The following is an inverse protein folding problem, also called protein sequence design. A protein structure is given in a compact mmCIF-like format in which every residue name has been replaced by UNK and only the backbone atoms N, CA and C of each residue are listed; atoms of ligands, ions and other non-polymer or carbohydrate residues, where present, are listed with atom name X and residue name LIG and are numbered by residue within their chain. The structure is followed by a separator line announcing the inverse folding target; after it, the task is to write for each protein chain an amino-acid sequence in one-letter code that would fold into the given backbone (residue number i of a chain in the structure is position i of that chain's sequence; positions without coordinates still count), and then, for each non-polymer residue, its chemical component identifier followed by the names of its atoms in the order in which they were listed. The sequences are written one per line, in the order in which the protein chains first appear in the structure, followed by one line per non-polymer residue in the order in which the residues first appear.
data_IF_472066437898
#
_entry.id   IF_472066437898
#
_cell.length_a   1.000
_cell.length_b   1.000
_cell.length_c   1.000
_cell.angle_alpha   90.00
_cell.angle_beta   90.00
_cell.angle_gamma   90.00
#
_symmetry.space_group_name_H-M   'P 1'
#
loop_
_entity.id
_entity.type
_entity.pdbx_description
1 polymer ?
#
# COMPACT_ATOMS: atom_id res chain seq x y z
N UNK A 1 14.88 -1.63 19.89
CA UNK A 1 13.56 -2.08 18.77
C UNK A 1 14.56 -2.41 17.69
N UNK A 2 14.47 -3.13 17.22
CA UNK A 2 15.13 -3.99 16.36
C UNK A 2 14.63 -3.67 15.17
N UNK A 3 15.69 -2.92 14.34
CA UNK A 3 15.45 -2.13 12.82
C UNK A 3 14.55 -2.91 11.78
N UNK A 4 15.47 -4.62 12.09
CA UNK A 4 14.52 -6.05 10.95
C UNK A 4 13.49 -6.10 11.40
N UNK A 5 12.99 -6.18 12.01
CA UNK A 5 11.60 -6.53 12.13
C UNK A 5 10.58 -5.29 12.20
N UNK A 6 10.97 -3.77 12.37
CA UNK A 6 10.03 -2.64 11.43
C UNK A 6 10.15 -3.17 9.97
N UNK A 7 11.08 -3.40 9.45
CA UNK A 7 11.40 -3.43 8.19
C UNK A 7 10.20 -4.57 7.49
N UNK A 8 10.53 -5.75 8.34
CA UNK A 8 9.72 -6.95 7.84
C UNK A 8 8.11 -6.40 8.47
N UNK A 9 7.98 -5.91 9.21
CA UNK A 9 6.20 -5.46 9.26
C UNK A 9 6.13 -4.58 8.21
N UNK A 10 7.26 -3.86 7.68
CA UNK A 10 6.65 -2.95 6.15
C UNK A 10 6.26 -3.85 5.14
N UNK A 11 7.46 -4.58 5.11
CA UNK A 11 7.02 -5.76 4.15
C UNK A 11 5.79 -6.79 3.49
N UNK A 12 5.46 -7.08 4.76
CA UNK A 12 4.66 -7.78 5.36
C UNK A 12 3.21 -7.17 5.24
N UNK A 13 2.66 -5.93 5.36
CA UNK A 13 1.89 -4.96 5.16
C UNK A 13 1.89 -4.58 3.55
N UNK A 14 2.93 -4.75 2.42
CA UNK A 14 2.65 -4.87 1.31
C UNK A 14 2.17 -6.08 0.91
N UNK A 15 2.76 -7.00 1.66
CA UNK A 15 2.58 -8.61 0.99
C UNK A 15 0.98 -8.87 1.29
N UNK A 16 0.27 -8.33 2.17
CA UNK A 16 -1.10 -8.10 2.10
C UNK A 16 -1.79 -7.32 1.17
N UNK A 17 -1.52 -6.20 0.86
CA UNK A 17 -1.62 -5.42 -0.37
C UNK A 17 -1.68 -6.36 -1.73
N UNK A 18 -0.45 -6.72 -1.87
CA UNK A 18 -0.63 -7.88 -3.20
C UNK A 18 -1.48 -9.18 -2.81
N UNK A 19 -1.60 -9.38 -1.87
CA UNK A 19 -2.81 -10.66 -1.42
C UNK A 19 -4.17 -10.32 -1.91
N UNK A 20 -4.50 -8.95 -1.80
CA UNK A 20 -6.05 -8.29 -1.91
C UNK A 20 -5.85 -7.77 -3.64
N UNK A 21 -4.80 -7.62 -3.92
CA UNK A 21 -4.88 -7.04 -5.23
C UNK A 21 -5.18 -8.52 -6.11
N UNK A 22 -4.36 -9.82 -5.57
CA UNK A 22 -4.76 -10.93 -6.50
C UNK A 22 -5.79 -11.61 -5.71
N UNK A 23 -6.96 -11.39 -5.42
CA UNK A 23 -7.95 -11.69 -5.39
C UNK A 23 -8.94 -11.36 -6.08
N UNK A 24 -8.74 -9.86 -6.09
CA UNK A 24 -9.77 -9.17 -7.21
C UNK A 24 -9.77 -9.19 -8.39
N UNK A 25 -10.24 -9.71 -9.45
CA UNK A 25 -10.00 -9.88 -10.81
C UNK A 25 -10.03 -8.56 -11.78
N UNK A 26 -9.36 -8.35 -12.76
CA UNK A 26 -9.48 -7.43 -13.64
C UNK A 26 -10.41 -6.64 -13.74
N UNK A 27 -11.33 -7.11 -14.63
CA UNK A 27 -12.73 -6.25 -14.25
C UNK A 27 -13.22 -5.78 -12.86
N UNK A 28 -13.49 -6.17 -12.09
CA UNK A 28 -13.73 -5.71 -10.99
C UNK A 28 -13.00 -4.22 -10.55
N UNK A 29 -11.66 -4.03 -11.07
CA UNK A 29 -11.07 -2.79 -10.81
C UNK A 29 -12.03 -1.61 -11.18
N UNK A 30 -12.99 -1.81 -11.99
CA UNK A 30 -13.76 -0.35 -12.15
C UNK A 30 -14.81 -0.45 -10.68
N UNK A 31 -14.70 -1.42 -10.33
CA UNK A 31 -15.98 -1.47 -9.15
C UNK A 31 -15.60 -0.25 -8.06
N UNK A 32 -16.99 0.70 -7.80
CA UNK A 32 -16.89 1.66 -7.04
C UNK A 32 -17.56 1.37 -5.85
N UNK A 33 -17.63 2.26 -4.55
CA UNK A 33 -18.50 2.54 -3.84
C UNK A 33 -19.73 3.02 -4.08
N UNK A 34 -20.88 2.74 -3.68
CA UNK A 34 -21.76 3.47 -3.95
C UNK A 34 -21.99 5.08 -3.54
N UNK A 35 -21.07 5.46 -2.21
CA UNK A 35 -20.96 7.01 -2.14
C UNK A 35 -20.37 7.63 -3.20
N UNK A 36 -19.84 6.96 -4.23
CA UNK A 36 -19.13 7.36 -5.01
C UNK A 36 -17.33 7.22 -4.78
N UNK A 37 -16.52 7.89 -5.52
CA UNK A 37 -15.35 8.57 -5.49
C UNK A 37 -14.59 6.90 -6.00
N UNK A 38 -13.15 6.95 -5.47
CA UNK A 38 -12.27 5.95 -6.37
C UNK A 38 -12.58 4.60 -6.55
N UNK A 39 -12.24 4.34 -7.63
CA UNK A 39 -13.03 3.03 -7.84
C UNK A 39 -11.79 2.34 -7.39
N UNK A 40 -11.53 0.92 -7.15
CA UNK A 40 -10.71 -0.65 -6.77
C UNK A 40 -9.56 -0.16 -7.41
N UNK A 41 -9.05 -0.01 -8.63
CA UNK A 41 -7.92 0.02 -9.38
C UNK A 41 -7.25 1.77 -9.20
N UNK A 42 -8.22 2.64 -8.92
CA UNK A 42 -7.82 4.25 -8.24
C UNK A 42 -7.47 3.80 -6.66
N UNK A 43 -8.20 3.02 -5.86
CA UNK A 43 -7.51 2.79 -4.50
C UNK A 43 -6.25 2.43 -4.53
N UNK A 44 -6.20 1.05 -5.02
CA UNK A 44 -4.55 0.82 -5.47
C UNK A 44 -3.49 1.25 -5.45
N UNK A 45 -3.80 2.38 -6.56
CA UNK A 45 -3.15 3.14 -7.42
C UNK A 45 -2.65 4.24 -6.51
N UNK A 46 -3.55 5.02 -5.45
CA UNK A 46 -3.45 5.51 -4.61
C UNK A 46 -2.87 5.23 -3.36
N UNK A 47 -2.68 3.87 -2.74
CA UNK A 47 -1.48 3.51 -2.20
C UNK A 47 -0.10 3.73 -2.59
N UNK A 48 -0.21 3.26 -4.05
CA UNK A 48 1.12 3.48 -4.57
C UNK A 48 1.77 5.07 -4.80
N UNK A 49 0.86 6.10 -5.18
CA UNK A 49 0.82 7.70 -5.33
C UNK A 49 1.35 8.16 -3.56
N UNK A 50 0.68 7.70 -2.72
CA UNK A 50 0.69 8.82 -1.19
C UNK A 50 2.25 7.95 -0.86
N UNK A 51 3.00 6.51 -1.15
CA UNK A 51 4.03 6.34 -0.99
C UNK A 51 5.33 7.44 -1.86
N UNK A 52 5.30 7.82 -3.16
CA UNK A 52 5.80 8.78 -3.89
C UNK A 52 5.74 9.96 -3.54
N UNK A 53 4.84 10.21 -2.80
CA UNK A 53 4.32 11.53 -1.96
C UNK A 53 5.27 11.75 -0.64
N UNK A 54 5.50 10.66 0.08
CA UNK A 54 6.36 10.52 0.66
C UNK A 54 8.50 10.24 0.74
N UNK A 55 7.74 9.83 0.05
CA UNK A 55 9.33 9.33 -0.75
C UNK A 55 10.18 11.08 -1.08
N UNK A 56 9.29 11.23 -2.15
CA UNK A 56 9.60 13.22 -2.45
C UNK A 56 9.56 14.09 -1.09
N UNK A 57 9.10 13.85 0.01
CA UNK A 57 9.10 14.88 0.73
C UNK A 57 10.78 14.39 2.18
N UNK A 58 10.84 13.29 2.08
CA UNK A 58 11.85 12.31 2.82
C UNK A 58 12.80 11.82 1.99
N UNK A 59 12.66 11.87 0.89
CA UNK A 59 14.23 10.85 0.29
C UNK A 59 14.09 11.44 -1.37
N UNK A 60 14.01 12.48 -1.48
CA UNK A 60 13.85 13.05 -3.23
C UNK A 60 14.52 11.70 -4.34
N UNK A 61 15.51 11.52 -3.88
CA UNK A 61 16.83 10.95 -4.57
C UNK A 61 16.26 9.48 -4.84
N UNK A 62 15.53 8.64 -3.70
CA UNK A 62 14.93 7.63 -4.27
C UNK A 62 12.78 7.67 -5.37
N UNK A 63 13.18 8.86 -5.56
CA UNK A 63 12.01 8.70 -6.95
C UNK A 63 12.48 8.34 -7.97
N UNK A 64 13.87 8.00 -8.35
CA UNK A 64 14.63 7.95 -9.44
C UNK A 64 13.62 6.84 -10.21
N UNK A 65 12.80 7.10 -11.55
CA UNK A 65 12.46 5.66 -12.49
C UNK A 65 10.97 5.56 -11.54
N UNK A 66 10.38 6.77 -11.02
CA UNK A 66 9.00 6.14 -10.52
C UNK A 66 8.55 7.41 -11.15
N UNK A 67 6.72 6.81 -11.47
CA UNK A 67 6.09 7.89 -11.76
C UNK A 67 4.54 7.56 -11.57
N UNK A 68 3.73 8.26 -10.93
CA UNK A 68 2.26 8.64 -10.51
C UNK A 68 1.74 7.57 -11.12
N UNK A 69 0.94 6.96 -11.16
CA UNK A 69 -0.01 6.36 -11.33
C UNK A 69 -1.42 6.81 -11.70
N UNK A 70 -1.40 7.50 -13.01
CA UNK A 70 -3.05 8.11 -13.42
C UNK A 70 -4.15 7.39 -13.19
N UNK A 71 -5.25 7.58 -13.73
CA UNK A 71 -6.96 7.07 -13.74
C UNK A 71 -6.70 6.44 -14.95
N UNK A 72 -5.98 6.81 -16.23
CA UNK A 72 -6.16 5.91 -17.03
C UNK A 72 -5.06 4.96 -17.28
N UNK A 73 -5.54 4.09 -18.10
CA UNK A 73 -4.39 2.74 -17.74
C UNK A 73 -3.94 1.68 -16.87
N UNK A 74 -5.05 1.69 -15.71
CA UNK A 74 -5.10 1.24 -14.85
C UNK A 74 -5.12 -0.30 -14.72
N UNK A 75 -4.32 -1.56 -14.44
CA UNK A 75 -4.13 -2.77 -14.65
C UNK A 75 -3.44 -3.18 -13.30
N UNK A 76 -3.84 -4.89 -13.49
CA UNK A 76 -3.22 -5.51 -12.57
C UNK A 76 -1.57 -6.01 -12.58
N UNK A 77 -1.18 -5.72 -13.47
CA UNK A 77 0.17 -6.09 -14.04
C UNK A 77 0.38 -4.74 -13.49
N UNK A 78 0.06 -3.45 -13.89
CA UNK A 78 0.69 -2.21 -13.23
C UNK A 78 0.77 -1.98 -12.08
N UNK A 79 -0.24 -2.44 -11.42
CA UNK A 79 -0.85 -2.06 -10.15
C UNK A 79 0.49 -2.73 -9.10
N UNK A 80 0.50 -4.19 -9.60
CA UNK A 80 1.44 -5.16 -8.54
C UNK A 80 2.65 -4.60 -8.48
N UNK A 81 3.25 -4.18 -9.75
CA UNK A 81 4.51 -3.84 -10.37
C UNK A 81 5.23 -2.37 -9.20
N UNK A 82 4.16 -1.51 -9.51
CA UNK A 82 4.07 -0.24 -8.86
C UNK A 82 4.21 -0.31 -7.16
N UNK A 83 3.40 -1.49 -6.60
CA UNK A 83 3.17 -1.42 -5.76
C UNK A 83 4.31 -2.46 -4.54
N UNK A 84 5.04 -3.40 -5.43
CA UNK A 84 6.29 -3.62 -5.68
C UNK A 84 7.16 -2.83 -5.11
N UNK A 85 7.60 -2.12 -6.22
CA UNK A 85 9.01 -1.25 -6.14
C UNK A 85 8.92 0.04 -5.64
N UNK A 86 7.33 0.86 -5.01
CA UNK A 86 7.64 1.80 -4.33
C UNK A 86 7.69 1.41 -2.68
N UNK A 87 6.99 -0.14 -2.03
CA UNK A 87 7.68 -0.65 -1.13
C UNK A 87 8.94 -0.88 -1.32
N UNK A 88 9.68 -1.46 -1.66
CA UNK A 88 10.83 -1.48 -1.70
C UNK A 88 11.76 -0.11 -1.73
N UNK A 89 11.14 0.58 -2.29
CA UNK A 89 11.82 2.22 -1.67
C UNK A 89 11.47 2.79 -0.21
N UNK A 90 9.94 2.34 0.10
CA UNK A 90 10.02 3.25 1.46
C UNK A 90 11.14 2.07 2.11
N UNK A 91 10.89 0.80 2.17
CA UNK A 91 11.69 -0.12 2.82
C UNK A 91 13.32 0.86 2.74
N UNK A 92 13.81 1.08 1.79
CA UNK A 92 15.11 2.12 1.62
C UNK A 92 14.64 3.32 2.55
N UNK A 93 13.62 4.21 2.64
CA UNK A 93 14.12 5.62 3.84
C UNK A 93 13.92 4.78 4.54
N UNK A 94 12.78 3.74 5.59
CA UNK A 94 12.99 3.46 6.48
C UNK A 94 14.51 2.68 7.15
N UNK A 95 15.08 2.16 6.66
CA UNK A 95 16.55 1.64 6.47
C UNK A 95 17.27 2.73 6.88
N UNK A 96 17.33 3.79 6.16
CA UNK A 96 17.93 5.31 6.49
C UNK A 96 17.27 6.29 7.64
N UNK A 97 15.96 5.75 7.81
CA UNK A 97 16.04 6.55 8.98
C UNK A 97 16.51 6.33 10.28
N UNK A 98 15.92 4.65 10.33
CA UNK A 98 16.51 3.57 11.32
C UNK A 98 17.90 4.48 11.64
N UNK A 99 19.00 3.97 10.65
CA UNK A 99 20.47 4.70 10.83
C UNK A 99 20.75 6.30 11.35
N UNK A 100 19.62 6.79 11.19
CA UNK A 100 19.76 8.26 11.31
C UNK A 100 19.28 8.63 12.39
N UNK A 101 19.26 8.45 13.30
CA UNK A 101 18.12 9.04 14.81
C UNK A 101 17.09 8.49 14.90
N UNK A 102 16.59 7.08 13.70
CA UNK A 102 14.77 6.76 13.84
C UNK A 102 13.81 8.05 13.24
N UNK A 103 14.60 8.66 12.59
CA UNK A 103 13.70 10.12 12.40
C UNK A 103 13.19 10.40 10.65
N UNK A 104 12.25 9.59 10.78
CA UNK A 104 11.69 10.42 9.03
C UNK A 104 11.50 12.22 8.44
N UNK A 105 12.27 12.59 7.59
CA UNK A 105 12.36 13.86 7.10
C UNK A 105 10.61 14.30 6.73
N UNK A 106 10.00 15.62 7.41
CA UNK A 106 8.70 15.84 7.76
C UNK A 106 7.85 15.19 8.06
N UNK A 107 8.15 14.03 8.84
CA UNK A 107 6.86 13.11 10.06
C UNK A 107 7.37 13.88 11.31
N UNK A 108 6.91 14.12 12.02
CA UNK A 108 7.34 14.91 13.57
C UNK A 108 7.35 13.73 14.62
N UNK A 109 6.68 12.33 14.47
CA UNK A 109 7.41 11.60 15.20
C UNK A 109 8.28 10.98 14.79
N UNK A 110 8.85 9.08 15.17
CA UNK A 110 9.76 9.10 15.00
C UNK A 110 9.20 7.64 13.69
N UNK A 111 10.11 6.90 13.71
CA UNK A 111 10.15 5.88 12.57
C UNK A 111 9.13 4.89 12.51
N UNK A 112 9.23 4.00 13.85
CA UNK A 112 7.94 3.69 13.90
C UNK A 112 6.56 3.72 13.59
N UNK A 113 6.31 5.03 14.19
CA UNK A 113 4.91 5.44 14.03
C UNK A 113 5.05 5.80 12.29
N UNK A 114 6.06 6.40 11.82
CA UNK A 114 5.92 6.62 10.31
C UNK A 114 4.83 5.18 9.57
N UNK A 115 5.61 3.81 10.22
CA UNK A 115 5.51 2.37 9.66
C UNK A 115 4.01 2.34 10.36
N UNK A 116 3.87 2.99 11.62
CA UNK A 116 2.27 2.66 12.05
C UNK A 116 1.30 3.63 10.85
N UNK A 117 1.72 4.88 10.48
CA UNK A 117 0.85 5.25 9.77
C UNK A 117 0.34 5.04 8.14
N UNK A 118 1.33 4.60 7.97
CA UNK A 118 1.57 4.13 6.77
C UNK A 118 0.70 3.13 6.95
N UNK A 119 0.57 1.77 7.73
CA UNK A 119 0.39 0.79 7.85
C UNK A 119 -1.75 1.18 7.57
N UNK A 120 -1.87 2.00 8.86
CA UNK A 120 -3.22 2.68 8.92
C UNK A 120 -4.18 2.88 7.58
N UNK A 121 -2.98 3.88 6.88
CA UNK A 121 -3.25 4.68 6.10
C UNK A 121 -3.79 3.51 4.88
N UNK A 122 -2.93 2.73 4.44
CA UNK A 122 -3.21 1.79 3.95
C UNK A 122 -4.56 0.83 4.00
N UNK A 123 -4.23 0.02 5.06
CA UNK A 123 -5.58 -0.71 5.90
C UNK A 123 -6.84 0.31 5.58
N UNK A 124 -7.32 1.56 5.57
CA UNK A 124 -8.04 2.40 4.98
C UNK A 124 -8.34 1.70 4.00
N UNK A 125 -7.78 1.89 2.68
CA UNK A 125 -8.10 1.97 1.95
C UNK A 125 -8.01 0.47 1.37
N UNK A 126 -7.54 -0.55 1.76
CA UNK A 126 -7.94 -1.84 1.61
C UNK A 126 -9.64 -2.37 1.84
N UNK A 127 -9.96 -1.66 3.17
CA UNK A 127 -11.30 -2.00 3.43
C UNK A 127 -12.16 -1.12 2.23
N UNK A 128 -11.76 -0.01 2.11
CA UNK A 128 -12.56 0.26 0.95
C UNK A 128 -12.94 -0.38 -0.58
N UNK A 129 -11.52 -0.85 -0.64
CA UNK A 129 -11.49 -1.74 -1.75
C UNK A 129 -12.63 -2.87 -1.94
N UNK A 130 -12.42 -3.38 -0.10
CA UNK A 130 -13.51 -5.12 -0.20
C UNK A 130 -15.00 -4.47 0.18
N UNK A 131 -15.13 -2.93 0.38
CA UNK A 131 -16.44 -2.81 0.57
C UNK A 131 -17.10 -2.69 -0.94
N UNK A 132 -16.40 -1.85 -1.82
CA UNK A 132 -16.31 -1.73 -3.19
C UNK A 132 -16.65 -2.99 -4.01
N UNK A 133 -15.95 -3.77 -3.85
CA UNK A 133 -16.33 -4.70 -4.66
C UNK A 133 -17.75 -5.45 -3.89
N UNK A 134 -17.50 -5.56 -3.15
CA UNK A 134 -19.06 -6.37 -2.44
C UNK A 134 -20.19 -5.27 -2.55
N UNK A 135 -19.94 -4.08 -2.43
CA UNK A 135 -21.18 -3.55 -2.87
C UNK A 135 -21.32 -3.39 -4.46
N UNK A 136 -20.73 -4.07 -5.28
CA UNK A 136 -21.19 -4.07 -6.68
C UNK A 136 -21.31 -5.89 -6.79
N UNK A 137 -21.66 -6.82 -6.57
CA UNK A 137 -22.34 -7.70 -6.17
C UNK A 137 -20.70 -8.94 -6.45
N UNK A 138 -19.72 -8.43 -6.17
CA UNK A 138 -18.51 -9.42 -6.71
C UNK A 138 -17.57 -9.20 -4.99
N UNK A 139 -18.23 -9.43 -4.02
CA UNK A 139 -18.14 -10.08 -2.76
C UNK A 139 -16.98 -10.89 -2.79
N UNK A 140 -15.66 -10.43 -1.76
CA UNK A 140 -14.66 -11.66 -1.69
C UNK A 140 -15.11 -12.39 -1.03
N UNK A 141 -14.05 -14.06 -1.13
CA UNK A 141 -14.46 -15.15 -0.81
C UNK A 141 -14.39 -15.10 1.34
N UNK A 142 -14.56 -15.56 2.30
CA UNK A 142 -14.42 -15.24 3.16
C UNK A 142 -13.25 -16.06 3.60
N UNK A 143 -12.44 -17.30 2.96
CA UNK A 143 -10.78 -17.40 2.97
C UNK A 143 -10.25 -16.09 3.05
N UNK A 144 -10.69 -15.35 1.79
CA UNK A 144 -10.00 -14.37 1.58
C UNK A 144 -10.07 -13.11 2.45
N UNK A 145 -10.85 -13.26 2.90
CA UNK A 145 -11.32 -12.02 4.32
C UNK A 145 -10.73 -12.02 5.28
N UNK A 146 -10.71 -13.63 5.89
CA UNK A 146 -9.84 -13.86 7.31
C UNK A 146 -8.41 -13.93 6.61
N UNK A 147 -7.75 -14.98 5.77
CA UNK A 147 -6.05 -14.78 5.06
C UNK A 147 -5.81 -13.28 5.29
N UNK A 148 -6.78 -11.82 5.08
CA UNK A 148 -5.98 -10.49 5.32
C UNK A 148 -5.32 -10.88 6.68
N UNK A 149 -6.06 -11.06 7.52
CA UNK A 149 -5.57 -11.26 9.28
C UNK A 149 -4.09 -12.65 10.04
N UNK A 150 -4.21 -12.98 8.58
CA UNK A 150 -3.09 -14.18 8.82
C UNK A 150 -1.69 -13.76 8.26
N UNK A 151 -1.33 -12.75 9.54
CA UNK A 151 0.57 -11.95 9.38
C UNK A 151 1.55 -13.11 9.61
N UNK A 152 0.98 -14.09 10.23
CA UNK A 152 1.87 -15.25 10.41
C UNK A 152 2.26 -16.16 9.04
N UNK A 153 1.70 -15.77 7.85
CA UNK A 153 0.94 -16.74 6.65
C UNK A 153 1.88 -15.86 5.63
N UNK A 154 1.67 -14.46 5.71
CA UNK A 154 2.17 -13.84 4.73
C UNK A 154 3.31 -13.25 4.54
#
# INVERSE_FOLDING_TARGET
MDAQQLIETWQLNNRINLYLLDAVSEEHLADALLSKGRNVGEQFAHIHNVRLMWLKAAMPEALRGFSKIEKSGIGKPLLRDSLTNSAAAIEQLLAFAVGNGGRVKNFKPHVTAFVGYLTAQEAHHRSQIIIAVKQSGHALDKKVLYGIWEWGSR
#
